data_IF_596897426922
#
_entry.id   IF_596897426922
#
_cell.length_a   1.000
_cell.length_b   1.000
_cell.length_c   1.000
_cell.angle_alpha   90.00
_cell.angle_beta   90.00
_cell.angle_gamma   90.00
#
_symmetry.space_group_name_H-M   'P 1'
#
loop_
_entity.id
_entity.type
_entity.pdbx_description
1 polymer ?
#
# COMPACT_ATOMS: atom_id res chain seq x y z
N UNK A 1 26.18 -4.52 -7.21
CA UNK A 1 25.04 -5.21 -6.94
C UNK A 1 24.19 -5.05 -7.69
N UNK A 2 23.38 -6.11 -7.94
CA UNK A 2 22.37 -6.06 -8.58
C UNK A 2 21.02 -5.51 -8.16
N UNK A 3 20.75 -4.56 -8.04
CA UNK A 3 19.57 -4.53 -7.23
C UNK A 3 17.95 -5.29 -8.08
N UNK A 4 17.63 -6.20 -6.83
CA UNK A 4 16.29 -7.29 -7.60
C UNK A 4 15.52 -6.69 -7.83
N UNK A 5 14.53 -6.50 -8.86
CA UNK A 5 13.33 -5.49 -9.13
C UNK A 5 12.25 -6.28 -8.10
N UNK A 6 11.32 -6.06 -7.02
CA UNK A 6 10.00 -6.35 -6.73
C UNK A 6 9.55 -7.48 -7.10
N UNK A 7 9.68 -7.49 -8.77
CA UNK A 7 9.22 -8.75 -9.50
C UNK A 7 10.10 -9.97 -9.12
N UNK A 8 11.05 -9.88 -8.39
CA UNK A 8 11.77 -11.07 -8.24
C UNK A 8 12.00 -11.03 -6.89
N UNK A 9 11.54 -10.64 -5.89
CA UNK A 9 11.17 -10.54 -4.01
C UNK A 9 9.59 -11.03 -4.46
N UNK A 10 9.21 -10.65 -5.29
CA UNK A 10 7.74 -11.35 -5.17
C UNK A 10 7.81 -12.60 -6.13
N UNK A 11 8.76 -13.37 -5.98
CA UNK A 11 8.18 -14.86 -6.13
C UNK A 11 7.17 -15.49 -5.69
N UNK A 12 5.66 -16.04 -6.16
CA UNK A 12 4.55 -16.66 -5.84
C UNK A 12 5.11 -17.63 -4.84
N UNK A 13 6.38 -18.38 -4.26
CA UNK A 13 6.71 -18.91 -3.09
C UNK A 13 6.96 -17.82 -2.31
N UNK A 14 7.49 -16.72 -2.16
CA UNK A 14 7.71 -16.02 -1.45
C UNK A 14 6.19 -14.73 -0.97
N UNK A 15 5.54 -15.14 -1.08
CA UNK A 15 4.22 -14.42 -1.11
C UNK A 15 3.33 -15.03 -0.29
N UNK A 16 2.92 -16.58 -0.31
CA UNK A 16 2.67 -17.23 0.29
C UNK A 16 3.68 -17.49 1.75
N UNK A 17 4.35 -16.94 1.58
CA UNK A 17 5.50 -17.04 3.12
C UNK A 17 4.97 -15.67 3.23
N UNK A 18 4.80 -14.72 2.96
CA UNK A 18 4.49 -13.15 3.04
C UNK A 18 3.19 -12.92 4.00
N UNK A 19 2.35 -13.90 3.08
CA UNK A 19 0.38 -13.63 3.77
C UNK A 19 0.51 -14.53 5.00
N UNK A 20 1.74 -15.53 5.38
CA UNK A 20 1.59 -16.07 6.59
C UNK A 20 2.00 -15.56 7.39
N UNK A 21 2.94 -14.39 7.42
CA UNK A 21 3.71 -14.05 8.34
C UNK A 21 2.91 -12.64 8.80
N UNK A 22 1.60 -12.44 8.27
CA UNK A 22 0.99 -10.95 8.58
C UNK A 22 0.16 -11.28 9.99
N UNK A 23 0.46 -10.75 10.77
CA UNK A 23 -0.57 -11.27 12.03
C UNK A 23 -1.77 -10.05 12.18
N UNK A 24 -2.41 -9.89 12.94
CA UNK A 24 -3.41 -9.17 13.22
C UNK A 24 -3.11 -7.80 14.13
N UNK A 25 -2.54 -7.86 14.61
CA UNK A 25 -1.17 -6.29 14.73
C UNK A 25 -0.72 -5.74 13.74
N UNK A 26 -0.41 -6.16 12.92
CA UNK A 26 0.16 -5.49 11.25
C UNK A 26 -1.54 -4.77 11.17
N UNK A 27 -2.36 -5.28 11.08
CA UNK A 27 -4.07 -4.51 10.97
C UNK A 27 -3.94 -3.92 11.69
N UNK A 28 -3.91 -4.05 12.92
CA UNK A 28 -4.01 -2.71 13.96
C UNK A 28 -3.24 -1.67 13.97
N UNK A 29 -2.16 -2.04 13.73
CA UNK A 29 -1.14 -1.51 13.40
C UNK A 29 -1.39 -0.03 12.09
N UNK A 30 -1.91 -1.09 10.80
CA UNK A 30 -2.54 -0.33 9.96
C UNK A 30 -4.14 0.72 9.96
N UNK A 31 -4.75 -0.12 11.00
CA UNK A 31 -5.73 1.09 11.35
C UNK A 31 -5.03 2.26 12.35
N UNK A 32 -4.40 2.00 12.75
CA UNK A 32 -3.60 3.38 13.86
C UNK A 32 -3.34 4.32 12.72
N UNK A 33 -2.11 4.17 11.89
CA UNK A 33 -1.91 4.51 10.66
C UNK A 33 -2.76 5.28 9.90
N UNK A 34 -3.53 4.53 9.99
CA UNK A 34 -5.05 5.29 8.72
C UNK A 34 -5.71 6.52 9.66
N UNK A 35 -5.91 6.45 10.88
CA UNK A 35 -6.50 6.87 12.31
C UNK A 35 -5.41 7.84 12.49
N UNK A 36 -4.30 8.22 12.26
CA UNK A 36 -3.30 9.25 12.50
C UNK A 36 -3.08 10.15 10.93
N UNK A 37 -4.01 9.88 9.54
CA UNK A 37 -4.25 10.98 9.00
C UNK A 37 -4.84 11.75 8.78
N UNK A 38 -4.63 13.17 8.91
CA UNK A 38 -5.68 14.03 9.06
C UNK A 38 -7.06 14.21 8.04
N UNK A 39 -6.02 13.70 7.36
CA UNK A 39 -7.11 13.55 5.67
C UNK A 39 -8.33 12.37 5.41
N UNK A 40 -7.37 11.24 6.28
CA UNK A 40 -8.67 10.11 5.98
C UNK A 40 -9.81 10.67 7.21
N UNK A 41 -9.76 11.06 8.06
CA UNK A 41 -10.19 11.52 9.13
C UNK A 41 -11.03 12.39 8.83
N UNK A 42 -11.32 13.33 8.01
CA UNK A 42 -11.82 14.34 7.15
C UNK A 42 -12.98 13.88 6.14
N UNK A 43 -12.39 12.73 5.61
CA UNK A 43 -13.15 11.71 4.84
C UNK A 43 -14.71 11.78 5.48
N UNK A 44 -16.11 11.60 4.36
CA UNK A 44 -16.64 10.39 4.89
C UNK A 44 -16.54 8.82 5.21
N UNK A 45 -17.57 8.60 5.71
CA UNK A 45 -17.40 7.30 6.35
C UNK A 45 -17.42 6.17 5.25
N UNK A 46 -17.67 6.21 4.42
CA UNK A 46 -17.94 5.32 3.41
C UNK A 46 -16.76 5.58 2.50
N UNK A 47 -15.95 6.64 2.10
CA UNK A 47 -15.01 6.63 1.63
C UNK A 47 -13.45 6.12 2.37
N UNK A 48 -13.93 6.48 3.53
CA UNK A 48 -12.94 5.64 4.56
C UNK A 48 -12.95 3.99 4.36
N UNK A 49 -14.24 3.68 5.24
CA UNK A 49 -14.60 2.34 4.33
C UNK A 49 -13.77 1.62 2.82
N UNK A 50 -14.13 2.48 2.06
CA UNK A 50 -13.58 1.97 0.50
C UNK A 50 -12.58 1.91 0.32
N UNK A 51 -11.64 3.18 0.71
CA UNK A 51 -10.03 3.11 0.71
C UNK A 51 -9.24 2.13 1.53
N UNK A 52 -9.72 2.04 2.93
CA UNK A 52 -9.51 1.16 3.92
C UNK A 52 -9.50 -0.68 3.32
N UNK A 53 -10.78 -0.96 2.86
CA UNK A 53 -11.03 -1.81 2.58
C UNK A 53 -10.44 -2.84 1.25
N UNK A 54 -10.42 -1.78 0.00
CA UNK A 54 -9.34 -1.86 -1.23
C UNK A 54 -8.18 -2.01 -0.96
N UNK A 55 -7.42 -1.18 0.03
CA UNK A 55 -6.05 -0.78 0.44
C UNK A 55 -5.09 -1.32 1.09
N UNK A 56 -6.02 -1.89 2.32
CA UNK A 56 -5.22 -2.86 3.30
C UNK A 56 -4.43 -3.49 3.24
N UNK A 57 -4.94 -4.76 2.12
CA UNK A 57 -4.22 -5.66 2.06
C UNK A 57 -3.01 -5.42 1.06
N UNK A 58 -3.02 -4.72 -0.36
CA UNK A 58 -1.80 -4.22 -0.56
C UNK A 58 -0.43 -3.05 0.43
N UNK A 59 -0.92 -2.68 1.51
CA UNK A 59 -0.40 -1.92 2.31
C UNK A 59 0.70 -2.79 3.18
N UNK A 60 -0.62 -4.16 3.50
CA UNK A 60 0.27 -4.83 4.20
C UNK A 60 1.50 -6.03 3.13
N UNK A 61 0.89 -6.42 2.29
CA UNK A 61 1.70 -7.28 1.21
C UNK A 61 3.29 -6.36 0.71
N UNK A 62 2.93 -4.67 0.67
CA UNK A 62 4.14 -4.08 0.58
C UNK A 62 4.81 -3.76 1.80
N UNK A 63 4.56 -3.76 3.28
CA UNK A 63 4.57 -4.17 4.72
C UNK A 63 5.95 -5.40 4.40
N UNK A 64 5.56 -6.17 3.95
CA UNK A 64 6.05 -7.63 4.16
C UNK A 64 7.60 -7.44 3.64
N UNK A 65 6.72 -7.07 2.22
CA UNK A 65 7.65 -6.98 0.82
C UNK A 65 9.32 -6.02 1.45
N UNK A 66 8.90 -4.83 1.93
CA UNK A 66 10.11 -4.15 1.78
C UNK A 66 10.78 -4.60 3.34
N UNK A 67 10.15 -4.89 4.25
CA UNK A 67 10.43 -5.65 5.63
C UNK A 67 12.14 -7.02 5.46
N UNK A 68 11.51 -7.48 4.12
CA UNK A 68 12.77 -8.17 3.78
C UNK A 68 13.61 -7.57 3.40
N UNK A 69 14.17 -6.45 3.14
CA UNK A 69 15.11 -5.54 2.36
C UNK A 69 15.92 -4.57 3.79
N UNK A 70 16.46 -5.45 4.94
CA UNK A 70 16.47 -4.75 6.31
C UNK A 70 16.94 -3.98 6.55
N UNK A 71 17.49 -3.58 5.71
CA UNK A 71 18.56 -2.21 6.07
C UNK A 71 18.58 -0.74 5.51
N UNK A 72 17.47 0.01 4.77
CA UNK A 72 17.29 0.86 4.98
C UNK A 72 16.32 1.55 4.42
N UNK A 73 15.44 2.34 4.89
CA UNK A 73 14.25 3.65 3.80
C UNK A 73 12.81 2.94 4.44
N UNK A 74 13.00 3.25 6.07
CA UNK A 74 11.73 2.97 6.63
C UNK A 74 10.81 4.31 6.02
N UNK A 75 11.11 5.53 5.60
CA UNK A 75 10.51 6.62 5.12
C UNK A 75 9.24 6.36 3.69
N UNK A 76 9.89 5.15 2.71
CA UNK A 76 9.54 4.63 1.71
C UNK A 76 7.92 4.29 2.09
N UNK A 77 7.92 3.69 3.44
CA UNK A 77 6.99 2.59 3.76
C UNK A 77 5.90 3.56 3.98
N UNK A 78 5.98 4.99 4.66
CA UNK A 78 5.15 5.85 5.08
C UNK A 78 3.92 6.42 3.58
N UNK A 79 5.40 6.75 2.78
CA UNK A 79 5.11 7.64 1.54
C UNK A 79 4.06 7.09 0.38
N UNK A 80 4.31 5.55 0.06
CA UNK A 80 3.85 4.54 -0.24
C UNK A 80 2.89 4.16 0.19
N UNK A 81 2.70 3.54 1.91
CA UNK A 81 1.64 3.07 2.38
C UNK A 81 0.28 4.40 2.28
N UNK A 82 0.50 5.80 1.64
CA UNK A 82 -0.87 6.44 1.74
C UNK A 82 -0.53 6.68 0.11
N UNK A 83 -0.07 6.42 -0.97
CA UNK A 83 -0.16 6.68 -2.01
C UNK A 83 -1.01 5.62 -2.41
N UNK A 84 -1.00 4.33 -1.57
CA UNK A 84 -1.80 3.49 -1.77
C UNK A 84 -3.14 3.80 -1.62
N UNK A 85 -3.12 4.26 -0.20
CA UNK A 85 -4.53 4.03 0.11
C UNK A 85 -5.81 5.41 -0.05
N UNK A 86 -4.85 6.26 -0.65
CA UNK A 86 -5.50 7.32 -1.03
C UNK A 86 -5.91 7.04 -3.39
N UNK A 87 -6.14 5.93 -3.40
CA UNK A 87 -6.62 5.27 -4.49
C UNK A 87 -7.88 6.12 -5.09
N UNK A 88 -8.00 7.51 -6.13
CA UNK A 88 -9.61 7.68 -6.70
C UNK A 88 -9.96 6.48 -7.23
N UNK A 89 -9.43 5.54 -7.98
CA UNK A 89 -9.76 4.09 -8.77
C UNK A 89 -10.34 2.74 -7.66
N UNK A 90 -10.04 3.23 -6.63
CA UNK A 90 -11.38 2.46 -5.87
C UNK A 90 -12.19 2.33 -5.94
N UNK A 91 -13.41 0.99 -5.58
CA UNK A 91 -14.60 0.57 -5.77
C UNK A 91 -15.27 1.05 -5.03
N UNK A 92 -16.61 1.80 -4.96
CA UNK A 92 -17.62 2.64 -4.06
C UNK A 92 -17.16 4.04 -3.42
N UNK A 93 -15.92 4.49 -4.28
CA UNK A 93 -15.55 5.83 -3.35
C UNK A 93 -16.28 6.76 -4.35
N UNK A 94 -17.20 8.02 -3.47
CA UNK A 94 -18.05 8.92 -3.55
C UNK A 94 -17.51 10.06 -4.10
N UNK A 95 -16.51 11.11 -3.79
CA UNK A 95 -15.63 11.79 -3.48
C UNK A 95 -14.19 11.62 -4.35
N UNK A 96 -14.46 11.22 -5.24
CA UNK A 96 -13.22 10.80 -6.37
C UNK A 96 -12.29 11.64 -6.65
N UNK A 97 -12.71 12.65 -6.45
CA UNK A 97 -11.87 14.40 -7.27
C UNK A 97 -10.73 14.56 -5.54
N UNK A 98 -11.28 14.85 -4.10
CA UNK A 98 -10.63 14.72 -2.93
C UNK A 98 -9.64 13.74 -2.86
N UNK A 99 -10.04 12.32 -3.08
CA UNK A 99 -9.43 10.85 -2.91
C UNK A 99 -7.77 11.62 -3.97
N UNK A 100 -8.24 11.82 -4.73
CA UNK A 100 -7.34 12.32 -6.19
C UNK A 100 -6.21 13.41 -5.81
N UNK A 101 -6.68 14.32 -5.00
CA UNK A 101 -6.36 15.59 -5.01
C UNK A 101 -5.22 15.24 -3.37
N UNK A 102 -6.04 14.20 -2.46
CA UNK A 102 -4.85 14.26 -1.19
C UNK A 102 -3.68 12.82 -1.95
N UNK A 103 -3.86 12.13 -2.97
CA UNK A 103 -3.06 11.21 -3.64
C UNK A 103 -1.92 11.92 -3.53
N UNK A 104 -2.39 12.31 -5.12
CA UNK A 104 -1.18 13.69 -5.47
C UNK A 104 -0.68 14.77 -4.59
N UNK A 105 -1.08 14.53 -3.31
CA UNK A 105 -0.68 15.50 -3.18
C UNK A 105 0.82 14.60 -1.71
N UNK A 106 0.70 13.56 -1.95
CA UNK A 106 1.35 12.22 -1.00
C UNK A 106 2.55 12.20 -1.95
N UNK A 107 2.41 12.17 -3.30
CA UNK A 107 3.40 11.79 -4.44
C UNK A 107 4.05 13.17 -4.45
N UNK A 108 3.43 14.68 -4.78
CA UNK A 108 3.78 15.34 -4.99
C UNK A 108 4.86 15.83 -3.29
N UNK A 109 4.40 15.28 -2.43
CA UNK A 109 5.55 15.95 -1.13
C UNK A 109 6.92 14.26 -1.31
N UNK A 110 6.04 13.34 -1.72
CA UNK A 110 7.32 12.26 -2.17
C UNK A 110 8.78 12.67 -2.98
N UNK A 111 8.11 13.21 -4.27
CA UNK A 111 9.08 13.83 -5.46
C UNK A 111 9.52 15.07 -4.87
N UNK A 112 9.35 15.98 -4.10
CA UNK A 112 9.92 17.11 -3.23
C UNK A 112 11.18 16.76 -2.15
N UNK A 113 10.65 15.67 -1.30
CA UNK A 113 11.61 14.76 -0.33
C UNK A 113 12.96 14.10 -1.08
N UNK A 114 12.69 13.41 -2.04
CA UNK A 114 13.32 12.88 -3.50
C UNK A 114 14.80 13.69 -3.71
N UNK A 115 13.78 15.13 -4.29
CA UNK A 115 14.46 16.07 -4.51
C UNK A 115 15.31 16.59 -3.77
N UNK A 116 15.12 16.75 -2.44
CA UNK A 116 15.69 17.47 -1.41
C UNK A 116 16.75 16.34 -1.03
N UNK A 117 16.88 15.16 -1.42
CA UNK A 117 17.67 14.15 -0.77
C UNK A 117 18.61 13.79 -1.86
N UNK A 118 18.86 13.79 -3.36
CA UNK A 118 19.38 13.69 -4.03
C UNK A 118 19.79 15.35 -4.81
N UNK A 119 19.40 16.04 -4.46
CA UNK A 119 19.82 17.19 -5.64
C UNK A 119 19.72 17.45 -7.02
N UNK A 120 19.16 16.28 -7.65
CA UNK A 120 19.31 16.15 -8.76
C UNK A 120 17.49 15.70 -9.50
N UNK A 121 17.12 16.19 -10.75
CA UNK A 121 16.00 15.96 -10.99
C UNK A 121 15.73 15.16 -11.76
N UNK A 122 16.98 14.66 -12.47
CA UNK A 122 17.02 13.21 -13.11
C UNK A 122 16.66 12.10 -12.07
N UNK A 123 17.61 11.83 -10.74
CA UNK A 123 17.92 11.00 -10.10
C UNK A 123 16.21 11.14 -9.34
N UNK A 124 15.99 11.62 -9.17
CA UNK A 124 14.68 11.94 -8.75
C UNK A 124 13.57 11.45 -9.09
N UNK A 125 12.86 11.66 -10.75
CA UNK A 125 12.20 11.38 -11.33
C UNK A 125 12.36 8.94 -11.44
N UNK A 126 13.72 9.18 -11.80
CA UNK A 126 14.48 7.62 -11.71
C UNK A 126 13.81 7.12 -10.58
N UNK A 127 14.35 7.65 -9.10
CA UNK A 127 13.67 6.63 -8.19
C UNK A 127 12.33 6.60 -7.81
N UNK A 128 11.36 7.77 -7.96
CA UNK A 128 10.76 8.19 -8.11
C UNK A 128 9.64 7.19 -9.05
N UNK A 129 9.71 6.87 -10.02
CA UNK A 129 9.33 5.85 -11.04
C UNK A 129 9.85 4.38 -10.47
N UNK A 130 10.77 4.67 -9.95
CA UNK A 130 11.05 2.85 -9.52
C UNK A 130 10.54 2.45 -8.23
N UNK A 131 9.64 3.34 -7.32
CA UNK A 131 9.22 3.34 -6.67
C UNK A 131 7.73 3.14 -6.19
N UNK A 132 7.06 3.74 -7.81
CA UNK A 132 5.88 3.96 -7.92
C UNK A 132 5.37 2.66 -9.07
N UNK A 133 6.14 2.12 -9.99
CA UNK A 133 6.24 0.57 -11.07
C UNK A 133 5.78 -0.57 -9.96
N UNK A 134 6.22 -0.53 -8.99
CA UNK A 134 5.80 -2.10 -8.71
C UNK A 134 4.38 -1.53 -7.76
N UNK A 135 3.81 -0.80 -7.74
CA UNK A 135 2.49 -0.32 -7.09
C UNK A 135 1.29 -0.61 -8.20
N UNK A 136 1.63 -0.74 -9.40
CA UNK A 136 0.56 -1.12 -10.46
C UNK A 136 0.59 -2.25 -10.89
N UNK A 137 1.50 -3.51 -10.16
CA UNK A 137 1.17 -4.69 -10.39
C UNK A 137 0.57 -4.98 -8.60
N UNK A 138 0.73 -4.37 -7.65
CA UNK A 138 -0.29 -4.91 -6.24
C UNK A 138 -1.72 -5.13 -6.41
N UNK A 139 -2.47 -4.27 -7.10
CA UNK A 139 -4.06 -4.69 -7.57
C UNK A 139 -3.68 -6.16 -7.94
N UNK A 140 -3.01 -6.18 -8.92
CA UNK A 140 -3.21 -8.13 -9.89
C UNK A 140 -2.69 -8.72 -8.90
N UNK A 141 -1.46 -8.59 -7.70
CA UNK A 141 -1.16 -9.74 -7.13
C UNK A 141 -1.94 -9.72 -5.79
N UNK A 142 -3.12 -8.76 -5.72
CA UNK A 142 -4.24 -9.11 -4.70
C UNK A 142 -5.35 -9.41 -4.79
N UNK A 143 -5.47 -9.93 -6.49
CA UNK A 143 -6.28 -10.40 -6.39
C UNK A 143 -6.42 -11.52 -7.15
N UNK A 144 -4.93 -12.20 -7.77
CA UNK A 144 -4.48 -13.35 -7.56
C UNK A 144 -4.46 -13.86 -5.65
N UNK A 145 -4.26 -13.08 -5.20
CA UNK A 145 -3.79 -13.98 -3.81
C UNK A 145 -5.03 -13.85 -3.01
N UNK A 146 -6.28 -12.88 -2.93
CA UNK A 146 -7.51 -13.02 -2.75
C UNK A 146 -7.75 -14.21 -1.88
N UNK A 147 -7.64 -15.32 -3.09
CA UNK A 147 -8.40 -16.73 -2.03
C UNK A 147 -7.35 -17.58 -1.59
N UNK A 148 -5.85 -17.26 -1.89
CA UNK A 148 -4.99 -17.85 -1.32
C UNK A 148 -5.02 -17.38 0.31
N UNK A 149 -4.82 -16.32 0.37
CA UNK A 149 -4.02 -15.80 1.51
C UNK A 149 -5.27 -15.47 2.54
N UNK A 150 -6.41 -15.78 2.32
CA UNK A 150 -7.95 -15.95 2.97
C UNK A 150 -7.84 -17.28 4.28
N UNK A 151 -6.96 -18.06 3.89
CA UNK A 151 -6.82 -19.49 4.56
C UNK A 151 -5.72 -18.84 5.71
N UNK A 152 -4.70 -17.95 5.61
CA UNK A 152 -3.51 -18.03 6.21
C UNK A 152 -3.47 -16.88 6.97
N UNK A 153 -4.77 -16.08 6.62
CA UNK A 153 -5.20 -14.52 7.34
C UNK A 153 -5.74 -14.31 8.95
N UNK A 154 -5.43 -13.87 9.90
CA UNK A 154 -5.56 -13.44 11.16
C UNK A 154 -7.41 -12.97 11.12
N UNK A 155 -8.56 -13.37 11.68
CA UNK A 155 -9.76 -12.88 11.95
C UNK A 155 -10.29 -11.80 11.42
N UNK A 156 -9.33 -10.58 12.08
CA UNK A 156 -9.69 -9.44 12.07
C UNK A 156 -9.75 -8.65 10.04
N UNK A 157 -8.71 -9.12 9.71
CA UNK A 157 -8.58 -9.24 8.12
C UNK A 157 -9.56 -10.09 7.55
N UNK A 158 -10.05 -10.92 7.67
CA UNK A 158 -10.76 -12.01 7.47
C UNK A 158 -12.07 -11.23 7.32
N UNK A 159 -12.52 -10.50 8.35
CA UNK A 159 -13.88 -9.83 8.52
C UNK A 159 -13.84 -8.56 7.60
N UNK A 160 -12.49 -7.61 7.56
CA UNK A 160 -12.45 -6.62 6.80
C UNK A 160 -12.76 -7.17 5.23
N UNK A 161 -12.07 -8.27 5.00
CA UNK A 161 -11.90 -9.09 3.80
C UNK A 161 -13.32 -9.37 3.13
N UNK A 162 -13.69 -9.80 3.84
CA UNK A 162 -14.84 -10.63 3.75
C UNK A 162 -16.58 -10.37 2.56
N UNK A 163 -16.68 -8.88 2.95
CA UNK A 163 -17.23 -7.99 2.12
C UNK A 163 -16.67 -7.19 0.99
N UNK A 164 -15.75 -7.86 0.27
CA UNK A 164 -15.33 -7.57 -0.83
C UNK A 164 -15.31 -9.17 -1.89
N UNK A 165 -15.49 -9.81 -1.45
CA UNK A 165 -15.60 -11.32 -1.83
C UNK A 165 -17.29 -11.98 -2.43
N UNK A 166 -18.51 -10.99 -1.50
CA UNK A 166 -19.66 -11.15 -1.63
C UNK A 166 -20.54 -10.76 -2.78
N UNK A 167 -19.94 -10.01 -3.93
CA UNK A 167 -20.24 -8.93 -4.54
C UNK A 167 -19.66 -9.69 -5.97
#
# INVERSE_FOLDING_TARGET
MQTKTLTEIINLKQINIVCSTMLDKDVLDLIQFTKSLTSFKNMCFNDQMALFKYGCLEILILRCSISYDTNTEYWKWVWLSAIILFNPNRPNILHRDVVKAEQQLYIYLLQRYLYLRYRSEVETHMKLAKLMDPLKDLQIICDIEKENCLDGIGPILKEILYDITAN
#
